data_IF_340549026137
#
_entry.id   IF_340549026137
#
_cell.length_a   1.000
_cell.length_b   1.000
_cell.length_c   1.000
_cell.angle_alpha   90.00
_cell.angle_beta   90.00
_cell.angle_gamma   90.00
#
_symmetry.space_group_name_H-M   'P 1'
#
loop_
_entity.id
_entity.type
_entity.pdbx_description
1 polymer ?
#
# COMPACT_ATOMS: atom_id res chain seq x y z
N UNK A 1 -12.65 -28.00 -11.17
CA UNK A 1 -12.47 -26.97 -11.68
C UNK A 1 -12.04 -25.92 -10.36
N UNK A 2 -10.68 -25.35 -10.22
CA UNK A 2 -10.33 -25.06 -9.76
C UNK A 2 -11.29 -23.09 -9.16
N UNK A 3 -11.44 -22.14 -8.28
CA UNK A 3 -12.28 -21.62 -8.24
C UNK A 3 -11.18 -20.45 -7.80
N UNK A 4 -11.46 -19.19 -8.75
CA UNK A 4 -10.34 -18.36 -8.43
C UNK A 4 -10.94 -17.08 -7.94
N UNK A 5 -10.40 -16.48 -6.87
CA UNK A 5 -10.97 -15.01 -6.44
C UNK A 5 -10.86 -14.21 -6.82
N UNK A 6 -9.29 -13.93 -7.09
CA UNK A 6 -8.58 -12.35 -7.51
C UNK A 6 -7.68 -12.87 -8.49
N UNK A 7 -6.98 -12.16 -9.32
CA UNK A 7 -5.94 -12.63 -10.34
C UNK A 7 -4.87 -12.89 -9.87
N UNK A 8 -4.30 -14.38 -10.06
CA UNK A 8 -3.17 -15.63 -9.47
C UNK A 8 -1.92 -14.43 -9.27
N UNK A 9 -1.58 -14.92 -8.48
CA UNK A 9 0.14 -14.05 -8.58
C UNK A 9 1.22 -14.32 -9.81
N UNK A 10 1.33 -13.56 -10.40
CA UNK A 10 2.10 -13.53 -11.63
C UNK A 10 1.78 -13.97 -12.59
N UNK A 11 0.27 -13.40 -12.56
CA UNK A 11 -0.35 -13.78 -14.16
C UNK A 11 -0.76 -12.24 -15.08
N UNK A 12 -0.91 -12.13 -15.68
CA UNK A 12 -0.99 -11.37 -16.83
C UNK A 12 -2.33 -10.77 -16.98
N UNK A 13 -3.16 -10.01 -16.65
CA UNK A 13 -4.37 -9.39 -16.76
C UNK A 13 -4.94 -8.06 -17.79
N UNK A 14 -5.78 -8.61 -18.35
CA UNK A 14 -6.78 -7.01 -18.69
C UNK A 14 -7.85 -6.07 -17.24
N UNK A 15 -7.32 -5.69 -16.64
CA UNK A 15 -8.22 -4.73 -15.96
C UNK A 15 -9.10 -3.22 -16.59
N UNK A 16 -10.12 -2.82 -15.48
CA UNK A 16 -10.94 -1.32 -16.32
C UNK A 16 -10.72 -1.00 -14.74
N UNK A 17 -10.87 0.66 -14.84
CA UNK A 17 -11.40 1.53 -13.89
C UNK A 17 -13.03 0.82 -13.53
N UNK A 18 -13.43 0.49 -12.83
CA UNK A 18 -15.07 0.96 -12.22
C UNK A 18 -15.24 2.09 -11.22
N UNK A 19 -15.60 3.20 -12.25
CA UNK A 19 -15.40 4.57 -11.35
C UNK A 19 -16.46 4.92 -10.72
N UNK A 20 -17.76 4.40 -10.43
CA UNK A 20 -18.66 4.13 -9.01
C UNK A 20 -17.96 3.18 -8.35
N UNK A 21 -17.48 2.12 -8.27
CA UNK A 21 -17.34 1.92 -7.17
C UNK A 21 -15.70 1.98 -6.21
N UNK A 22 -15.29 3.12 -7.33
CA UNK A 22 -14.15 3.98 -6.85
C UNK A 22 -14.37 5.04 -5.79
N UNK A 23 -16.01 5.43 -6.21
CA UNK A 23 -16.15 6.72 -5.50
C UNK A 23 -16.07 6.16 -4.00
N UNK A 24 -15.32 7.51 -3.37
CA UNK A 24 -15.83 7.63 -1.60
C UNK A 24 -16.78 7.34 -1.25
N UNK A 25 -17.44 6.15 -0.01
CA UNK A 25 -18.51 6.48 0.67
C UNK A 25 -19.57 7.16 0.55
N UNK A 26 -18.97 8.47 0.87
CA UNK A 26 -19.71 9.72 1.01
C UNK A 26 -20.26 10.37 -0.31
N UNK A 27 -19.46 10.10 -1.28
CA UNK A 27 -19.78 10.76 -2.46
C UNK A 27 -20.75 9.91 -3.35
N UNK A 28 -20.97 8.67 -2.95
CA UNK A 28 -21.83 7.83 -3.26
C UNK A 28 -23.40 8.60 -2.99
N UNK A 29 -23.68 9.23 -2.30
CA UNK A 29 -24.55 10.31 -1.48
C UNK A 29 -24.79 11.20 -2.51
N UNK A 30 -24.07 11.77 -3.49
CA UNK A 30 -24.06 13.26 -4.48
C UNK A 30 -24.05 12.49 -5.45
N UNK A 31 -25.75 12.66 -6.09
CA UNK A 31 -26.03 12.43 -7.38
C UNK A 31 -25.58 12.68 -8.82
N UNK A 32 -24.95 13.69 -8.47
CA UNK A 32 -24.30 14.87 -9.43
C UNK A 32 -22.18 14.16 -9.95
N UNK A 33 -22.16 13.41 -8.63
CA UNK A 33 -20.95 12.58 -8.90
C UNK A 33 -21.29 11.62 -9.14
N UNK A 34 -22.42 10.59 -8.91
CA UNK A 34 -22.65 9.13 -9.29
C UNK A 34 -22.77 9.61 -10.96
N UNK A 35 -23.21 10.49 -11.40
CA UNK A 35 -23.45 10.86 -12.87
C UNK A 35 -22.52 11.09 -13.97
N UNK A 36 -21.63 12.23 -12.91
CA UNK A 36 -20.27 12.32 -13.53
C UNK A 36 -19.26 10.88 -13.87
N UNK A 37 -19.17 10.24 -12.47
CA UNK A 37 -18.59 9.18 -13.08
C UNK A 37 -19.10 7.91 -14.02
N UNK A 38 -20.64 7.99 -13.64
CA UNK A 38 -21.32 7.03 -15.12
C UNK A 38 -20.75 7.40 -16.50
N UNK A 39 -20.60 8.55 -16.51
CA UNK A 39 -20.36 9.10 -17.93
C UNK A 39 -18.54 8.96 -18.48
N UNK A 40 -17.46 8.70 -17.09
CA UNK A 40 -16.78 8.38 -17.38
C UNK A 40 -15.76 7.31 -18.40
N UNK A 41 -15.11 7.79 -19.30
CA UNK A 41 -14.92 6.69 -19.97
C UNK A 41 -13.42 6.21 -19.88
N UNK A 42 -13.60 4.79 -19.18
CA UNK A 42 -12.32 3.98 -18.88
C UNK A 42 -11.90 3.10 -19.85
N UNK A 43 -10.54 3.14 -20.12
CA UNK A 43 -9.94 2.36 -20.99
C UNK A 43 -9.37 0.65 -20.63
N UNK A 44 -9.04 -0.17 -20.83
CA UNK A 44 -8.49 -1.18 -20.45
C UNK A 44 -6.70 -1.26 -20.61
N UNK A 45 -6.78 -1.69 -19.49
CA UNK A 45 -5.16 -1.75 -19.30
C UNK A 45 -4.90 -3.39 -19.12
N UNK A 46 -3.26 -3.48 -19.20
CA UNK A 46 -2.76 -4.53 -19.00
C UNK A 46 -1.55 -4.68 -18.20
N UNK A 47 -1.79 -5.65 -17.42
CA UNK A 47 -0.17 -5.94 -16.18
C UNK A 47 -0.57 -6.51 -15.48
N UNK A 48 0.70 -7.16 -15.02
CA UNK A 48 0.88 -8.30 -14.42
C UNK A 48 0.21 -8.22 -12.84
N UNK A 49 -0.49 -9.04 -12.29
CA UNK A 49 -0.93 -8.97 -11.25
C UNK A 49 -0.29 -9.62 -9.63
N UNK A 50 0.25 -8.42 -9.06
CA UNK A 50 0.56 -9.17 -7.50
C UNK A 50 -0.17 -8.99 -6.35
N UNK A 51 0.00 -9.97 -5.63
CA UNK A 51 -0.97 -10.22 -3.98
C UNK A 51 0.19 -9.53 -2.85
N UNK A 52 -0.59 -8.27 -2.54
CA UNK A 52 -0.07 -7.83 -1.25
C UNK A 52 0.15 -8.37 0.32
N UNK A 53 -1.56 -8.62 0.31
CA UNK A 53 -1.85 -9.30 1.18
C UNK A 53 -2.49 -10.58 1.24
N UNK A 54 -2.59 -11.10 2.33
CA UNK A 54 -3.06 -12.48 2.56
C UNK A 54 -4.80 -12.32 1.90
N UNK A 55 -5.44 -13.30 1.26
CA UNK A 55 -6.55 -13.47 0.89
C UNK A 55 -7.53 -13.44 1.58
N UNK A 56 -8.09 -12.31 1.93
CA UNK A 56 -9.74 -12.19 2.66
C UNK A 56 -10.80 -12.32 2.12
N UNK A 57 -11.33 -13.29 2.39
CA UNK A 57 -12.94 -13.93 1.48
C UNK A 57 -13.87 -13.13 2.01
N UNK A 58 -13.87 -12.38 3.40
CA UNK A 58 -14.76 -12.12 3.94
C UNK A 58 -14.95 -10.33 3.37
N UNK A 59 -14.22 -10.01 2.74
CA UNK A 59 -14.35 -8.63 2.34
C UNK A 59 -14.59 -8.48 1.33
N UNK A 60 -15.56 -7.40 1.03
CA UNK A 60 -16.09 -7.11 -0.63
C UNK A 60 -14.87 -6.89 -1.41
N UNK A 61 -13.52 -6.19 -1.63
CA UNK A 61 -12.95 -6.11 -2.04
C UNK A 61 -11.22 -6.25 -1.59
N UNK A 62 -10.23 -7.11 -1.99
CA UNK A 62 -8.68 -7.27 -1.55
C UNK A 62 -8.14 -6.15 -2.55
N UNK A 63 -6.94 -5.89 -1.95
CA UNK A 63 -6.07 -5.04 -2.52
C UNK A 63 -4.77 -5.81 -3.23
N UNK A 64 -4.53 -5.55 -4.77
CA UNK A 64 -3.54 -6.26 -5.39
C UNK A 64 -2.97 -4.86 -6.36
N UNK A 65 -1.41 -5.17 -6.02
CA UNK A 65 -1.02 -4.46 -7.32
C UNK A 65 -1.03 -5.05 -8.31
N UNK A 66 -1.16 -3.83 -9.52
CA UNK A 66 -0.52 -4.09 -10.75
C UNK A 66 0.64 -3.87 -11.66
N UNK A 67 1.73 -4.38 -12.21
CA UNK A 67 2.72 -3.51 -12.91
C UNK A 67 2.19 -3.35 -14.32
N UNK A 68 2.14 -2.18 -14.80
CA UNK A 68 1.18 -2.23 -15.85
C UNK A 68 2.58 -2.60 -17.05
N UNK A 69 1.90 -3.31 -17.89
CA UNK A 69 3.05 -3.90 -19.54
C UNK A 69 2.69 -2.66 -20.34
N UNK A 70 3.87 -2.12 -21.21
CA UNK A 70 3.93 -1.22 -21.80
C UNK A 70 4.37 -1.87 -22.91
N UNK A 71 4.08 -0.88 -24.28
CA UNK A 71 4.64 -1.67 -25.86
C UNK A 71 6.04 -0.34 -26.04
N UNK A 72 6.99 -1.39 -26.32
CA UNK A 72 8.05 -0.74 -26.63
C UNK A 72 9.13 -0.29 -24.64
N UNK A 73 10.35 0.14 -24.87
CA UNK A 73 10.91 0.34 -23.98
C UNK A 73 10.44 2.32 -23.27
N UNK A 74 10.05 1.97 -21.74
CA UNK A 74 9.57 3.48 -21.41
C UNK A 74 10.39 4.76 -22.00
N UNK A 75 10.27 5.45 -22.15
CA UNK A 75 10.95 6.95 -22.32
C UNK A 75 12.07 7.30 -20.99
N UNK A 76 12.84 7.90 -21.49
CA UNK A 76 13.90 8.52 -20.60
C UNK A 76 13.06 10.02 -20.03
N UNK A 77 13.04 9.73 -18.44
CA UNK A 77 12.02 10.58 -17.65
C UNK A 77 13.49 11.57 -16.67
N UNK A 78 14.23 12.28 -17.08
CA UNK A 78 15.39 12.77 -16.16
C UNK A 78 14.82 13.15 -14.92
N UNK A 79 13.60 13.77 -14.79
CA UNK A 79 12.88 14.54 -13.28
C UNK A 79 12.59 13.43 -12.48
N UNK A 80 12.10 12.06 -12.47
CA UNK A 80 11.72 10.84 -12.23
C UNK A 80 13.34 10.46 -12.39
N UNK A 81 14.38 10.52 -12.09
CA UNK A 81 15.34 9.95 -12.57
C UNK A 81 15.00 8.35 -12.98
N UNK A 82 14.16 8.03 -14.21
CA UNK A 82 14.34 6.98 -15.04
C UNK A 82 15.06 7.26 -16.21
N UNK A 83 15.09 5.68 -16.53
CA UNK A 83 15.78 5.60 -18.24
C UNK A 83 15.50 4.64 -18.65
N UNK A 84 15.67 3.90 -19.43
CA UNK A 84 14.74 2.82 -20.34
C UNK A 84 15.15 1.53 -19.87
N UNK A 85 16.76 1.56 -19.93
CA UNK A 85 17.32 0.63 -18.92
C UNK A 85 16.24 -0.09 -17.89
N UNK A 86 15.76 0.62 -17.17
CA UNK A 86 15.25 0.23 -15.97
C UNK A 86 13.79 -0.26 -16.50
N UNK A 87 13.96 -1.38 -16.81
CA UNK A 87 12.37 -2.07 -17.83
C UNK A 87 13.19 -3.09 -18.06
N UNK A 88 12.17 -4.23 -17.81
CA UNK A 88 12.61 -5.76 -18.22
C UNK A 88 11.78 -5.83 -19.67
N UNK A 89 12.15 -6.48 -20.20
CA UNK A 89 11.75 -6.79 -21.61
C UNK A 89 10.51 -8.07 -21.44
N UNK A 90 9.61 -8.46 -21.95
CA UNK A 90 9.00 -9.71 -22.17
C UNK A 90 8.94 -10.28 -23.22
N UNK A 91 8.66 -12.22 -23.17
CA UNK A 91 8.78 -12.61 -24.81
C UNK A 91 7.17 -12.37 -25.15
N UNK A 92 6.63 -12.11 -26.74
CA UNK A 92 7.56 -12.06 -27.78
C UNK A 92 8.62 -10.74 -27.83
N UNK A 93 9.75 -10.76 -28.57
CA UNK A 93 10.31 -9.33 -28.79
C UNK A 93 10.52 -9.68 -30.32
N UNK A 94 10.90 -8.33 -31.03
CA UNK A 94 10.99 -8.20 -32.09
C UNK A 94 12.54 -7.96 -32.59
N UNK A 95 12.93 -7.11 -31.75
CA UNK A 95 13.82 -6.92 -31.37
C UNK A 95 15.01 -7.97 -30.95
N UNK A 96 16.51 -7.82 -30.99
CA UNK A 96 17.38 -9.06 -30.49
C UNK A 96 17.27 -8.92 -28.70
N UNK A 97 17.95 -9.38 -28.10
CA UNK A 97 18.20 -9.31 -26.48
C UNK A 97 19.15 -8.57 -26.54
N UNK A 98 19.91 -8.02 -27.35
CA UNK A 98 21.08 -7.10 -27.84
C UNK A 98 20.42 -5.60 -27.77
N UNK A 99 19.37 -5.39 -27.86
CA UNK A 99 18.90 -4.27 -28.72
C UNK A 99 18.42 -3.32 -27.22
N UNK A 100 17.98 -4.18 -25.87
CA UNK A 100 17.72 -3.62 -24.95
C UNK A 100 18.87 -2.83 -24.28
N UNK A 101 18.50 -1.63 -23.42
CA UNK A 101 19.78 -0.99 -22.83
C UNK A 101 20.56 -1.55 -21.94
N UNK A 102 19.38 -2.21 -21.26
CA UNK A 102 20.45 -2.84 -19.90
C UNK A 102 20.39 -4.65 -20.09
N UNK A 103 20.54 -5.19 -21.19
CA UNK A 103 21.14 -6.63 -22.12
C UNK A 103 19.84 -7.38 -20.71
N UNK A 104 18.67 -7.09 -20.22
CA UNK A 104 18.31 -7.89 -19.49
C UNK A 104 17.88 -8.98 -20.79
N UNK A 105 17.61 -10.54 -19.54
CA UNK A 105 16.87 -11.38 -20.69
C UNK A 105 15.33 -11.29 -20.18
N UNK A 106 14.63 -11.47 -21.85
CA UNK A 106 13.14 -11.05 -21.20
C UNK A 106 12.87 -11.96 -20.51
N UNK A 107 11.68 -11.66 -19.63
CA UNK A 107 10.47 -12.72 -18.53
C UNK A 107 10.20 -13.52 -19.86
N UNK A 108 9.60 -15.08 -19.04
CA UNK A 108 9.43 -15.93 -20.03
C UNK A 108 7.99 -15.93 -19.74
N UNK A 109 6.77 -15.99 -19.97
CA UNK A 109 5.18 -16.39 -19.42
C UNK A 109 5.13 -17.37 -20.18
N UNK A 110 4.58 -18.25 -19.23
CA UNK A 110 3.81 -19.97 -19.65
C UNK A 110 3.51 -19.88 -21.23
N UNK A 111 2.95 -19.00 -21.66
CA UNK A 111 2.32 -18.42 -22.88
C UNK A 111 3.11 -17.12 -23.60
N UNK A 112 3.61 -16.77 -24.35
CA UNK A 112 3.83 -15.60 -25.64
C UNK A 112 3.19 -14.78 -25.19
N UNK A 113 2.87 -13.55 -24.56
CA UNK A 113 2.41 -12.40 -24.85
C UNK A 113 1.98 -12.42 -26.31
N UNK A 114 0.82 -11.75 -26.84
CA UNK A 114 0.00 -11.62 -28.27
C UNK A 114 0.34 -10.34 -28.69
N UNK A 115 1.16 -9.38 -28.17
CA UNK A 115 1.80 -7.97 -28.72
C UNK A 115 3.42 -8.53 -28.46
N UNK A 116 4.06 -7.82 -29.71
CA UNK A 116 5.76 -7.95 -29.43
C UNK A 116 6.25 -6.55 -28.32
N UNK A 117 7.49 -6.99 -27.96
CA UNK A 117 8.49 -5.35 -27.29
C UNK A 117 7.36 -5.59 -26.41
N UNK A 118 6.90 -6.21 -25.51
CA UNK A 118 6.36 -6.08 -24.20
C UNK A 118 7.36 -5.34 -23.27
N UNK A 119 7.45 -4.61 -22.36
CA UNK A 119 7.85 -4.31 -21.29
C UNK A 119 6.80 -4.25 -19.54
N UNK A 120 7.87 -4.50 -18.70
CA UNK A 120 7.13 -3.91 -17.60
C UNK A 120 8.60 -3.31 -17.05
N UNK A 121 8.14 -2.19 -16.04
CA UNK A 121 8.82 -1.53 -15.49
C UNK A 121 9.30 -1.52 -13.93
N UNK A 122 10.05 -1.10 -12.97
CA UNK A 122 9.70 -1.20 -11.48
C UNK A 122 9.32 0.31 -10.94
N UNK A 123 9.13 1.16 -11.72
CA UNK A 123 8.70 2.63 -11.73
C UNK A 123 6.62 2.73 -12.30
N UNK A 124 6.30 1.54 -12.70
CA UNK A 124 4.85 1.78 -13.31
C UNK A 124 4.21 0.57 -12.81
N UNK A 125 3.39 1.17 -11.43
CA UNK A 125 2.56 -0.15 -11.26
C UNK A 125 1.18 0.99 -10.60
N UNK A 126 0.77 0.40 -9.82
CA UNK A 126 -0.45 0.73 -8.71
C UNK A 126 -1.29 -0.10 -7.95
N UNK A 127 -1.04 0.62 -6.77
CA UNK A 127 -2.39 -0.78 -5.57
C UNK A 127 -3.82 -0.86 -6.20
N UNK A 128 -4.46 -1.19 -6.61
CA UNK A 128 -5.74 -1.03 -6.50
C UNK A 128 -6.72 -2.18 -5.96
N UNK A 129 -7.89 -2.18 -5.71
CA UNK A 129 -8.82 -2.98 -5.10
C UNK A 129 -9.61 -3.79 -5.89
N UNK A 130 -9.74 -4.94 -5.88
CA UNK A 130 -10.62 -5.88 -6.86
C UNK A 130 -11.76 -6.13 -5.82
N UNK A 131 -13.11 -6.56 -6.70
CA UNK A 131 -14.02 -7.48 -6.10
C UNK A 131 -13.65 -8.68 -5.55
N UNK A 132 -14.43 -8.98 -4.58
CA UNK A 132 -13.88 -10.62 -3.92
C UNK A 132 -15.09 -11.37 -4.64
N UNK A 133 -14.67 -11.76 -6.01
CA UNK A 133 -15.41 -12.62 -7.01
C UNK A 133 -14.88 -13.92 -7.49
N UNK A 134 -15.61 -14.52 -7.74
CA UNK A 134 -15.06 -16.07 -8.14
C UNK A 134 -15.36 -16.05 -9.34
N UNK A 135 -14.07 -16.25 -10.05
CA UNK A 135 -14.09 -16.66 -11.61
C UNK A 135 -13.65 -17.67 -11.80
N UNK A 136 -14.04 -18.19 -12.67
CA UNK A 136 -13.82 -19.72 -13.86
C UNK A 136 -12.62 -19.31 -14.82
N UNK A 137 -12.36 -18.51 -15.12
CA UNK A 137 -11.68 -17.75 -15.79
C UNK A 137 -10.31 -18.72 -15.91
N UNK A 138 -9.97 -19.18 -17.48
CA UNK A 138 -8.43 -20.04 -17.29
C UNK A 138 -7.08 -18.70 -17.25
N UNK A 139 -6.50 -19.13 -16.46
CA UNK A 139 -4.94 -18.32 -16.21
C UNK A 139 -3.85 -18.98 -17.31
N UNK A 140 -4.11 -18.27 -18.77
CA UNK A 140 -2.76 -18.98 -19.59
C UNK A 140 -1.93 -17.79 -19.69
N UNK A 141 -1.45 -16.83 -18.81
CA UNK A 141 -0.51 -16.39 -19.16
C UNK A 141 0.24 -15.72 -17.46
N UNK A 142 0.84 -16.39 -17.25
CA UNK A 142 1.63 -16.09 -15.98
C UNK A 142 3.32 -16.33 -15.23
N UNK A 143 3.62 -15.87 -14.83
CA UNK A 143 4.89 -15.93 -14.63
C UNK A 143 5.11 -17.02 -13.90
N UNK A 144 5.85 -17.86 -13.55
CA UNK A 144 6.07 -19.04 -12.67
C UNK A 144 6.96 -18.21 -11.17
N UNK A 145 7.59 -18.59 -10.28
CA UNK A 145 8.09 -18.59 -8.91
C UNK A 145 9.84 -17.72 -9.52
N UNK A 146 10.41 -18.83 -10.38
CA UNK A 146 11.53 -18.21 -10.58
C UNK A 146 11.77 -16.94 -11.72
N UNK A 147 10.93 -16.96 -12.24
CA UNK A 147 10.44 -15.88 -13.36
C UNK A 147 10.39 -14.23 -12.60
N UNK A 148 9.27 -14.64 -11.69
CA UNK A 148 8.85 -13.52 -10.58
C UNK A 148 10.82 -13.55 -9.92
N UNK A 149 10.99 -14.15 -9.33
CA UNK A 149 11.74 -14.13 -8.65
C UNK A 149 13.09 -13.21 -9.56
N UNK A 150 12.93 -13.47 -10.44
CA UNK A 150 14.21 -13.03 -11.20
C UNK A 150 13.83 -11.23 -11.89
N UNK A 151 12.30 -11.35 -12.09
CA UNK A 151 11.79 -9.88 -11.74
C UNK A 151 12.09 -8.98 -10.77
N UNK A 152 12.01 -9.27 -9.77
CA UNK A 152 12.28 -9.08 -8.18
C UNK A 152 13.90 -8.68 -8.01
N UNK A 153 14.85 -9.32 -8.55
CA UNK A 153 15.93 -8.83 -8.74
C UNK A 153 16.45 -7.56 -9.63
N UNK A 154 15.42 -7.87 -10.64
CA UNK A 154 15.94 -6.17 -11.42
C UNK A 154 15.33 -5.30 -11.11
N UNK A 155 14.08 -5.43 -10.16
CA UNK A 155 13.43 -4.11 -9.57
C UNK A 155 14.40 -3.57 -8.23
N UNK A 156 15.16 -4.72 -7.46
CA UNK A 156 16.10 -4.11 -6.63
C UNK A 156 17.03 -3.28 -7.53
N UNK A 157 17.46 -3.37 -8.25
CA UNK A 157 18.90 -3.15 -9.15
C UNK A 157 18.13 -1.58 -10.25
N UNK A 158 16.90 -1.44 -10.43
CA UNK A 158 16.52 -0.36 -10.85
C UNK A 158 16.38 0.88 -9.47
N UNK A 159 15.63 0.23 -8.67
CA UNK A 159 15.31 1.13 -7.60
C UNK A 159 17.16 1.90 -6.57
N UNK A 160 17.84 1.04 -6.65
CA UNK A 160 19.32 1.10 -6.32
C UNK A 160 19.94 2.51 -7.44
N UNK A 161 19.79 2.21 -8.88
CA UNK A 161 19.88 3.29 -10.17
C UNK A 161 19.15 4.19 -9.87
N UNK A 162 18.17 4.37 -10.02
CA UNK A 162 16.89 5.28 -10.17
C UNK A 162 17.54 6.49 -8.78
N UNK A 163 17.65 5.96 -6.90
CA UNK A 163 18.07 6.49 -5.97
C UNK A 163 19.64 7.14 -6.28
N UNK A 164 20.52 6.60 -7.09
CA UNK A 164 21.88 6.90 -7.63
C UNK A 164 21.96 7.69 -8.45
N UNK A 165 20.70 7.96 -9.57
CA UNK A 165 20.48 9.07 -10.36
C UNK A 165 19.83 10.39 -9.83
N UNK A 166 19.40 10.68 -8.93
CA UNK A 166 18.59 11.34 -8.14
C UNK A 166 19.73 11.66 -6.93
N UNK A 167 20.32 11.20 -6.45
CA UNK A 167 21.77 11.26 -5.84
C UNK A 167 22.32 12.54 -6.66
N UNK A 168 22.91 12.03 -7.76
CA UNK A 168 23.85 12.51 -8.29
C UNK A 168 22.87 14.15 -8.69
N UNK A 169 21.89 13.95 -9.32
CA UNK A 169 21.05 15.37 -9.98
C UNK A 169 20.89 16.47 -8.86
N UNK A 170 20.92 15.98 -7.32
CA UNK A 170 20.73 16.70 -6.00
C UNK A 170 21.85 17.21 -5.50
N UNK A 171 22.99 16.83 -6.80
CA UNK A 171 24.41 17.40 -6.46
C UNK A 171 24.82 16.63 -5.22
N UNK A 172 24.75 15.55 -5.08
CA UNK A 172 25.51 14.62 -3.97
C UNK A 172 24.93 15.51 -2.04
N UNK A 173 23.90 16.41 -2.27
CA UNK A 173 23.61 16.83 -0.85
C UNK A 173 22.18 16.28 -0.17
N UNK A 174 22.72 15.67 -0.10
CA UNK A 174 21.41 14.80 1.42
C UNK A 174 20.69 15.42 1.56
N UNK A 175 20.07 16.33 1.06
CA UNK A 175 18.85 17.01 1.58
C UNK A 175 18.10 15.63 1.61
N UNK A 176 17.82 15.27 3.15
CA UNK A 176 16.98 14.44 3.64
C UNK A 176 15.73 14.80 2.98
N UNK A 177 14.95 13.55 1.70
CA UNK A 177 13.76 13.58 0.90
C UNK A 177 13.17 13.12 2.02
N UNK A 178 12.61 14.16 3.26
CA UNK A 178 11.32 13.77 4.03
C UNK A 178 10.00 14.16 2.97
N UNK A 179 9.44 13.89 2.44
CA UNK A 179 8.38 13.76 2.02
C UNK A 179 7.62 14.82 2.48
N UNK A 180 7.46 15.55 1.78
CA UNK A 180 6.71 16.96 1.69
C UNK A 180 5.11 17.05 2.66
N UNK A 181 5.20 16.43 4.06
CA UNK A 181 4.50 17.27 4.75
C UNK A 181 4.23 18.88 5.23
N UNK A 182 3.32 18.98 3.83
CA UNK A 182 2.89 20.33 3.57
C UNK A 182 2.34 21.10 5.02
N UNK A 183 3.38 21.85 5.24
CA UNK A 183 3.78 22.76 6.33
C UNK A 183 2.89 23.57 6.15
N UNK A 184 1.26 23.40 5.65
CA UNK A 184 0.31 24.50 5.87
C UNK A 184 -0.36 24.75 7.27
N UNK A 185 0.49 25.00 8.07
CA UNK A 185 -0.23 25.64 9.49
C UNK A 185 -0.23 27.00 9.18
N UNK A 186 -1.61 27.27 9.05
CA UNK A 186 -2.39 28.23 9.04
C UNK A 186 -1.69 29.64 9.78
N UNK A 187 -0.85 30.41 9.81
CA UNK A 187 -0.23 31.39 10.82
C UNK A 187 -1.46 32.48 11.11
N UNK A 188 -2.33 32.71 11.95
CA UNK A 188 -3.13 33.63 12.35
C UNK A 188 -1.89 34.61 12.69
N UNK A 189 -2.64 35.47 12.61
CA UNK A 189 -2.04 36.91 12.73
C UNK A 189 -1.98 37.20 14.60
N UNK A 190 -0.74 36.83 15.14
CA UNK A 190 -0.59 36.79 16.77
C UNK A 190 0.22 38.44 17.13
N UNK A 191 -1.02 38.80 17.98
CA UNK A 191 -0.38 39.74 18.59
C UNK A 191 0.91 40.38 19.43
N UNK A 192 1.51 41.74 19.22
CA UNK A 192 3.06 42.24 19.79
C UNK A 192 2.46 42.10 21.05
N UNK A 193 3.49 41.36 21.91
CA UNK A 193 4.38 41.70 23.18
C UNK A 193 5.91 41.38 23.10
N UNK A 194 6.34 42.78 23.99
CA UNK A 194 7.52 43.20 24.15
C UNK A 194 8.55 42.77 24.43
N UNK A 195 9.69 43.72 23.98
CA UNK A 195 11.05 42.95 23.80
C UNK A 195 11.79 43.33 25.49
N UNK A 196 12.87 42.23 26.21
CA UNK A 196 13.73 42.65 26.88
C UNK A 196 15.12 42.06 26.35
N UNK A 197 15.97 42.90 26.41
CA UNK A 197 17.48 41.88 26.02
C UNK A 197 18.55 41.81 26.81
N UNK A 198 19.27 40.39 26.29
CA UNK A 198 20.40 40.42 27.06
C UNK A 198 21.90 39.92 25.86
N UNK A 199 22.99 40.50 26.25
CA UNK A 199 24.04 40.91 25.69
C UNK A 199 25.23 39.80 26.18
N UNK A 200 25.72 38.98 25.41
CA UNK A 200 27.42 38.80 25.61
C UNK A 200 27.92 37.65 24.73
N UNK A 201 28.80 38.53 23.85
CA UNK A 201 30.33 38.84 23.96
C UNK A 201 30.83 37.66 24.01
N UNK A 202 31.86 37.38 23.31
CA UNK A 202 33.10 36.78 23.05
C UNK A 202 33.50 36.19 22.23
N UNK A 203 34.78 36.86 21.16
CA UNK A 203 35.55 35.91 20.25
C UNK A 203 37.47 36.26 20.71
N UNK A 204 38.34 36.01 20.09
CA UNK A 204 38.59 34.98 18.84
C UNK A 204 39.98 34.04 19.54
N UNK A 205 40.08 33.13 18.78
CA UNK A 205 41.29 32.34 18.84
C UNK A 205 41.31 31.01 17.37
N UNK A 206 42.18 31.03 16.57
CA UNK A 206 43.02 30.23 15.64
C UNK A 206 44.57 30.22 16.35
N UNK A 207 45.11 29.54 15.39
CA UNK A 207 45.30 28.71 14.63
C UNK A 207 45.73 27.30 14.80
N UNK A 208 45.94 26.39 13.96
CA UNK A 208 46.93 25.22 13.64
C UNK A 208 46.47 24.11 13.30
N UNK A 209 47.46 24.11 11.40
CA UNK A 209 47.39 23.09 11.06
C UNK A 209 48.74 22.20 11.70
N UNK A 210 49.03 20.82 11.25
CA UNK A 210 50.04 20.39 10.44
C UNK A 210 49.38 19.54 8.92
N UNK A 211 49.66 19.57 7.89
CA UNK A 211 50.60 19.02 6.80
C UNK A 211 50.32 17.11 6.98
N UNK A 212 50.65 16.04 6.15
CA UNK A 212 50.81 14.92 5.89
C UNK A 212 51.00 14.65 4.10
N UNK A 213 51.98 14.54 3.81
CA UNK A 213 52.62 14.17 2.53
C UNK A 213 51.72 13.73 1.23
N UNK A 214 52.55 13.80 0.31
CA UNK A 214 52.51 13.74 -1.20
C UNK A 214 52.81 11.80 -1.27
N UNK A 215 52.74 11.11 -2.53
CA UNK A 215 53.22 10.35 -2.93
C UNK A 215 53.26 10.58 -4.13
N UNK A 216 54.24 10.31 -4.89
CA UNK A 216 54.75 10.54 -6.45
C UNK A 216 54.50 9.07 -6.92
N UNK A 217 53.86 8.85 -8.04
CA UNK A 217 54.13 8.41 -9.15
C UNK A 217 54.22 8.48 -10.50
N UNK A 218 55.51 8.51 -11.01
CA UNK A 218 55.99 9.11 -12.33
C UNK A 218 55.33 8.05 -13.38
N UNK A 219 55.60 8.85 -14.34
CA UNK A 219 55.55 8.64 -15.85
C UNK A 219 56.03 7.48 -16.44
N UNK A 220 55.89 6.40 -17.35
CA UNK A 220 55.84 6.40 -18.82
C UNK A 220 54.76 6.28 -19.86
N UNK A 221 54.40 6.33 -20.88
CA UNK A 221 55.06 6.77 -22.00
C UNK A 221 55.12 6.22 -22.81
N UNK A 222 54.18 5.87 -24.21
CA UNK A 222 54.05 6.10 -25.57
C UNK A 222 52.98 6.39 -25.90
N UNK A 223 53.38 7.00 -27.14
CA UNK A 223 52.87 7.72 -28.22
C UNK A 223 51.91 6.98 -29.47
N UNK A 224 51.22 7.57 -29.91
CA UNK A 224 51.03 7.28 -31.63
C UNK A 224 49.79 8.29 -31.76
N UNK A 225 50.19 8.83 -33.05
CA UNK A 225 49.72 9.94 -33.47
C UNK A 225 48.80 9.63 -34.84
N UNK A 226 47.80 9.65 -35.67
CA UNK A 226 47.24 9.52 -36.41
C UNK A 226 45.50 10.34 -36.32
N UNK A 227 45.96 10.94 -37.42
CA UNK A 227 44.95 11.88 -38.19
C UNK A 227 43.17 12.28 -38.25
N UNK A 228 42.89 13.69 -37.89
CA UNK A 228 41.73 13.59 -38.50
C UNK A 228 41.15 13.99 -39.83
N UNK A 229 40.12 13.40 -40.55
CA UNK A 229 39.77 14.48 -40.74
C UNK A 229 38.13 15.24 -40.55
N UNK A 230 38.05 16.33 -41.33
CA UNK A 230 36.12 16.60 -42.19
C UNK A 230 35.07 17.29 -40.98
N UNK A 231 34.66 18.65 -40.37
CA UNK A 231 33.86 19.39 -40.47
C UNK A 231 32.55 18.82 -40.87
N UNK A 232 31.62 18.83 -39.99
CA UNK A 232 30.13 18.66 -40.95
C UNK A 232 29.44 19.81 -40.37
N UNK A 233 29.04 20.50 -40.93
CA UNK A 233 28.22 21.64 -40.46
C UNK A 233 26.57 21.54 -40.56
N UNK A 234 26.20 21.60 -38.95
CA UNK A 234 24.56 21.44 -38.44
C UNK A 234 23.77 22.53 -38.66
N UNK A 235 23.00 22.61 -39.46
CA UNK A 235 21.70 23.64 -39.65
C UNK A 235 20.62 23.46 -38.42
N UNK A 236 20.92 24.90 -37.59
CA UNK A 236 20.11 25.37 -36.50
C UNK A 236 18.45 24.70 -37.28
N UNK A 237 17.70 24.33 -37.04
CA UNK A 237 16.18 24.17 -37.19
C UNK A 237 15.43 24.57 -36.36
N UNK A 238 14.31 25.27 -35.95
CA UNK A 238 13.78 26.08 -35.05
C UNK A 238 13.03 25.34 -33.76
N UNK A 239 12.93 26.14 -32.86
CA UNK A 239 12.35 25.79 -31.44
C UNK A 239 11.12 25.88 -31.28
N UNK A 240 10.34 25.10 -31.64
CA UNK A 240 8.86 25.13 -31.04
C UNK A 240 8.71 24.71 -29.49
N UNK A 241 8.55 26.54 -29.02
CA UNK A 241 7.92 26.25 -27.44
C UNK A 241 6.71 25.48 -27.50
N UNK A 242 6.84 24.49 -26.56
CA UNK A 242 5.03 23.97 -26.40
C UNK A 242 5.03 24.56 -24.84
N UNK A 243 5.00 24.89 -24.45
CA UNK A 243 4.78 25.76 -22.66
C UNK A 243 3.64 25.51 -21.95
N UNK A 244 3.18 24.50 -21.72
CA UNK A 244 1.93 24.48 -20.76
C UNK A 244 1.72 23.26 -20.63
N UNK A 245 1.66 22.05 -19.75
CA UNK A 245 1.21 21.13 -18.94
C UNK A 245 1.57 20.17 -18.24
N UNK A 246 2.88 20.26 -17.95
CA UNK A 246 3.79 19.02 -17.50
C UNK A 246 3.60 19.25 -15.83
N UNK A 247 3.43 20.53 -14.96
CA UNK A 247 3.46 19.93 -13.76
C UNK A 247 2.45 18.89 -13.01
N UNK A 248 0.83 18.86 -14.02
CA UNK A 248 0.15 17.78 -12.70
C UNK A 248 1.07 16.33 -12.59
N UNK A 249 2.08 16.55 -13.46
CA UNK A 249 2.59 14.32 -13.77
C UNK A 249 3.27 14.04 -13.04
N UNK A 250 4.05 15.43 -12.03
CA UNK A 250 4.83 14.96 -11.60
C UNK A 250 4.49 15.24 -9.86
N UNK A 251 3.22 15.33 -9.62
CA UNK A 251 2.58 14.91 -8.24
C UNK A 251 1.87 13.57 -8.21
N UNK A 252 1.76 13.19 -9.30
CA UNK A 252 0.81 11.70 -9.31
C UNK A 252 1.65 10.73 -9.10
N UNK A 253 3.42 10.67 -9.19
CA UNK A 253 4.11 9.31 -9.59
C UNK A 253 5.53 9.71 -8.55
N UNK A 254 5.48 10.58 -8.10
CA UNK A 254 6.21 11.30 -6.95
C UNK A 254 6.11 11.15 -5.55
N UNK A 255 4.56 10.60 -4.97
CA UNK A 255 4.39 10.92 -4.01
C UNK A 255 3.82 9.12 -3.94
N UNK A 256 4.35 8.02 -4.60
CA UNK A 256 4.07 6.80 -4.43
C UNK A 256 5.27 5.72 -3.45
N UNK A 257 5.75 6.85 -2.74
CA UNK A 257 6.65 6.18 -1.81
C UNK A 257 5.87 5.80 -0.43
N UNK A 258 5.33 4.58 -0.37
CA UNK A 258 5.15 3.46 0.54
C UNK A 258 4.38 4.66 1.84
N UNK A 259 3.64 5.20 1.87
CA UNK A 259 2.79 6.02 3.07
C UNK A 259 1.94 4.84 3.22
N UNK A 260 2.39 4.33 4.53
CA UNK A 260 1.46 2.83 4.74
C UNK A 260 0.13 3.03 5.24
N UNK A 261 -0.32 3.89 4.50
CA UNK A 261 -1.64 4.02 5.06
C UNK A 261 -2.75 4.13 3.97
N UNK A 262 -3.40 2.88 3.71
CA UNK A 262 -4.18 2.64 2.51
C UNK A 262 -5.91 3.24 2.23
N UNK A 263 -5.83 4.53 3.74
CA UNK A 263 -6.97 5.01 3.79
C UNK A 263 -6.83 6.59 2.57
N UNK A 264 -5.91 6.20 1.61
CA UNK A 264 -6.80 6.98 0.36
C UNK A 264 -6.76 6.94 -0.40
N UNK A 265 -7.65 6.39 -0.95
CA UNK A 265 -8.89 6.18 -1.83
C UNK A 265 -7.81 5.22 -2.89
N UNK A 266 -8.13 4.14 -2.56
CA UNK A 266 -7.57 3.22 -3.85
C UNK A 266 -8.53 3.07 -4.84
N UNK A 267 -8.41 2.82 -6.19
CA UNK A 267 -9.08 2.48 -7.00
C UNK A 267 -9.95 1.57 -7.17
N UNK A 268 -11.04 0.91 -7.83
CA UNK A 268 -11.54 -0.11 -7.54
C UNK A 268 -11.91 -0.40 -9.07
N UNK A 269 -11.59 -1.96 -9.81
CA UNK A 269 -10.77 -2.48 -10.50
C UNK A 269 -11.58 -3.51 -10.92
N UNK A 270 -11.99 -3.94 -12.12
CA UNK A 270 -12.66 -5.19 -12.27
C UNK A 270 -11.56 -5.93 -13.40
N UNK A 271 -11.20 -7.14 -12.98
CA UNK A 271 -10.43 -7.70 -13.85
C UNK A 271 -11.04 -8.82 -15.05
N UNK A 272 -9.86 -9.47 -15.82
CA UNK A 272 -9.99 -10.23 -17.01
C UNK A 272 -8.60 -10.69 -17.13
N UNK A 273 -8.76 -12.65 -17.02
CA UNK A 273 -7.33 -13.29 -17.76
C UNK A 273 -7.33 -13.00 -19.60
N UNK A 274 -8.58 -12.56 -20.17
CA UNK A 274 -8.87 -12.94 -21.88
C UNK A 274 -7.82 -11.21 -22.19
N UNK A 275 -6.48 -11.44 -22.37
CA UNK A 275 -5.94 -10.42 -22.98
C UNK A 275 -5.76 -10.38 -24.32
N UNK A 276 -6.70 -11.85 -25.20
CA UNK A 276 -7.41 -11.12 -26.53
C UNK A 276 -8.50 -9.88 -26.47
N UNK A 277 -8.96 -9.55 -25.67
CA UNK A 277 -10.08 -8.42 -25.34
C UNK A 277 -9.02 -6.79 -25.98
N UNK A 278 -8.03 -6.83 -25.60
CA UNK A 278 -7.13 -5.66 -25.73
C UNK A 278 -6.13 -5.92 -27.64
N UNK A 279 -6.32 -5.12 -28.09
CA UNK A 279 -6.18 -5.41 -29.62
C UNK A 279 -4.53 -4.22 -29.71
N UNK A 280 -4.82 -3.24 -28.93
CA UNK A 280 -3.20 -2.95 -28.37
C UNK A 280 -2.83 -1.93 -26.87
N UNK A 281 -1.71 -1.62 -26.63
CA UNK A 281 -1.45 -1.46 -25.19
C UNK A 281 -1.78 0.21 -24.95
N UNK A 282 -2.63 0.27 -23.73
CA UNK A 282 -2.97 1.51 -23.97
C UNK A 282 -1.96 2.14 -22.97
N UNK A 283 -1.55 3.39 -22.75
CA UNK A 283 -0.49 4.38 -22.39
C UNK A 283 -0.82 4.05 -20.78
N UNK A 284 0.40 3.46 -19.95
CA UNK A 284 -0.16 3.40 -18.38
C UNK A 284 -0.43 4.82 -17.76
N UNK A 285 0.15 6.16 -18.28
CA UNK A 285 -0.26 7.17 -17.84
C UNK A 285 -1.87 8.08 -18.20
N UNK A 286 -2.76 7.10 -18.94
CA UNK A 286 -3.80 7.46 -18.98
C UNK A 286 -5.04 6.99 -18.26
N UNK A 287 -4.39 5.71 -17.08
CA UNK A 287 -5.45 5.10 -16.13
C UNK A 287 -4.65 5.82 -14.72
N UNK A 288 -3.53 7.08 -14.33
CA UNK A 288 -3.33 7.27 -13.53
C UNK A 288 -4.64 9.04 -13.98
N UNK A 289 -4.67 9.28 -14.97
CA UNK A 289 -5.76 10.42 -15.26
C UNK A 289 -6.68 10.46 -14.88
N UNK A 290 -7.29 8.86 -15.42
CA UNK A 290 -8.48 8.25 -14.85
C UNK A 290 -8.64 8.78 -13.34
N UNK A 291 -7.90 7.92 -12.95
CA UNK A 291 -7.68 7.93 -11.27
C UNK A 291 -8.09 9.46 -10.42
N UNK A 292 -7.46 10.42 -11.10
CA UNK A 292 -6.86 11.90 -10.91
C UNK A 292 -8.51 12.55 -11.11
N UNK A 293 -8.80 11.94 -12.27
CA UNK A 293 -10.49 12.37 -12.49
C UNK A 293 -11.64 12.20 -11.60
N UNK A 294 -11.29 10.97 -10.93
CA UNK A 294 -12.40 10.41 -10.19
C UNK A 294 -12.17 11.26 -9.06
N UNK A 295 -10.59 11.34 -8.11
CA UNK A 295 -10.83 12.17 -6.75
C UNK A 295 -10.83 13.65 -7.20
N UNK A 296 -10.78 14.00 -8.72
CA UNK A 296 -11.66 15.43 -8.33
C UNK A 296 -12.86 15.40 -8.42
N UNK A 297 -14.01 14.52 -8.96
CA UNK A 297 -15.46 14.34 -8.60
C UNK A 297 -15.76 14.23 -7.32
N UNK A 298 -14.79 13.56 -6.78
CA UNK A 298 -15.13 13.08 -5.24
C UNK A 298 -15.11 14.98 -4.84
N UNK A 299 -13.65 15.33 -4.57
CA UNK A 299 -13.59 16.37 -4.31
C UNK A 299 -14.52 18.34 -4.55
N UNK A 300 -15.28 17.75 -5.64
CA UNK A 300 -16.08 18.36 -5.85
C UNK A 300 -17.03 18.52 -5.57
N UNK A 301 -17.65 17.15 -4.95
CA UNK A 301 -18.80 16.41 -4.12
C UNK A 301 -18.80 16.65 -2.79
N UNK A 302 -17.94 17.08 -2.29
CA UNK A 302 -17.53 17.24 -0.72
C UNK A 302 -18.20 18.28 -0.30
N UNK A 303 -17.99 19.81 -0.79
CA UNK A 303 -18.62 21.26 -0.45
C UNK A 303 -20.37 20.61 -0.61
N UNK A 304 -20.83 20.10 -1.41
CA UNK A 304 -22.52 20.04 -1.99
C UNK A 304 -23.08 19.20 -0.99
N UNK A 305 -21.94 17.95 -0.34
CA UNK A 305 -22.61 17.11 -0.05
C UNK A 305 -22.69 17.60 1.83
N UNK A 306 -21.54 18.66 2.20
CA UNK A 306 -22.15 19.49 3.37
C UNK A 306 -22.48 20.46 2.98
N UNK A 307 -22.77 21.21 1.98
CA UNK A 307 -23.91 22.12 2.11
C UNK A 307 -25.32 21.12 2.53
N UNK A 308 -25.98 19.70 1.54
CA UNK A 308 -27.23 19.48 1.77
C UNK A 308 -27.55 18.93 3.24
N UNK A 309 -26.13 18.14 3.82
CA UNK A 309 -26.66 17.86 5.68
C UNK A 309 -26.61 19.52 6.22
N UNK A 310 -25.67 20.39 6.09
CA UNK A 310 -26.40 21.67 6.71
C UNK A 310 -27.44 22.01 6.34
N UNK A 311 -28.21 21.96 5.30
CA UNK A 311 -29.94 22.47 5.49
C UNK A 311 -30.63 21.38 5.31
N UNK A 312 -29.93 19.68 5.68
CA UNK A 312 -31.05 18.68 6.51
C UNK A 312 -30.87 19.02 7.94
N UNK A 313 -29.88 19.41 8.54
CA UNK A 313 -29.70 19.60 10.00
C UNK A 313 -31.11 21.30 10.38
N UNK A 314 -30.85 22.29 9.53
CA UNK A 314 -31.52 23.34 9.83
C UNK A 314 -33.01 22.56 9.13
N UNK A 315 -33.19 22.15 8.45
CA UNK A 315 -34.88 21.96 8.27
C UNK A 315 -35.45 20.84 9.12
N UNK A 316 -34.26 19.76 9.97
CA UNK A 316 -35.05 18.95 11.14
C UNK A 316 -35.05 20.08 12.34
N UNK A 317 -34.45 21.01 12.54
CA UNK A 317 -34.59 22.15 13.75
C UNK A 317 -35.35 22.63 12.88
N UNK A 318 -36.31 23.38 12.26
CA UNK A 318 -37.45 24.16 11.65
C UNK A 318 -38.95 23.30 11.91
N UNK A 319 -38.74 22.33 11.69
CA UNK A 319 -39.49 20.86 12.10
C UNK A 319 -39.71 20.94 13.62
N UNK A 320 -38.72 20.51 14.20
CA UNK A 320 -38.73 20.48 16.12
C UNK A 320 -39.11 21.67 16.38
N UNK A 321 -38.73 22.62 15.92
CA UNK A 321 -39.43 23.73 16.44
C UNK A 321 -41.07 24.35 16.15
N UNK A 322 -41.41 23.82 14.74
CA UNK A 322 -43.15 23.46 14.68
C UNK A 322 -43.62 22.76 15.47
N UNK A 323 -43.57 21.76 15.82
CA UNK A 323 -44.09 20.28 16.74
C UNK A 323 -43.47 20.39 18.40
N UNK A 324 -44.74 20.81 19.17
CA UNK A 324 -44.43 20.52 20.21
C UNK A 324 -44.45 19.71 21.27
N UNK A 325 -43.52 19.39 22.15
CA UNK A 325 -43.23 17.66 22.80
C UNK A 325 -44.72 16.98 22.57
N UNK A 326 -45.56 17.67 23.33
CA UNK A 326 -47.28 16.75 23.24
C UNK A 326 -47.88 16.74 22.18
N UNK A 327 -47.60 17.28 20.90
CA UNK A 327 -48.18 16.95 19.40
C UNK A 327 -46.95 16.18 18.99
N UNK A 328 -45.46 15.96 19.37
CA UNK A 328 -44.81 14.78 18.40
C UNK A 328 -45.01 13.50 19.45
N UNK A 329 -45.36 13.67 20.84
CA UNK A 329 -45.75 12.48 21.42
C UNK A 329 -47.25 11.96 20.88
N UNK A 330 -48.29 12.98 20.68
CA UNK A 330 -49.60 12.60 19.86
C UNK A 330 -49.21 11.62 18.78
N UNK A 331 -47.97 12.29 17.83
CA UNK A 331 -47.96 11.71 16.87
C UNK A 331 -47.49 10.49 16.53
N UNK A 332 -46.58 9.97 17.47
CA UNK A 332 -45.73 8.88 17.84
C UNK A 332 -46.38 7.65 18.08
N UNK A 333 -47.47 8.05 19.51
CA UNK A 333 -49.03 7.26 19.95
C UNK A 333 -49.72 6.33 18.96
N UNK A 334 -49.98 7.69 18.28
CA UNK A 334 -50.85 7.79 16.95
C UNK A 334 -50.57 6.88 16.02
N UNK A 335 -49.45 6.82 15.67
CA UNK A 335 -48.36 5.37 14.71
C UNK A 335 -48.27 4.47 15.45
N UNK A 336 -48.51 4.56 16.61
CA UNK A 336 -48.04 2.89 17.20
C UNK A 336 -49.43 2.89 17.17
N UNK A 337 -50.64 3.24 17.76
CA UNK A 337 -52.10 2.67 17.90
C UNK A 337 -52.31 2.30 16.61
N UNK A 338 -52.17 2.71 15.11
CA UNK A 338 -52.73 2.47 13.93
C UNK A 338 -52.03 1.18 13.61
N UNK A 339 -51.09 0.22 14.29
CA UNK A 339 -50.98 -1.12 14.84
C UNK A 339 -50.74 -1.56 13.10
N UNK A 340 -50.24 -1.43 11.80
CA UNK A 340 -49.64 -2.13 10.90
C UNK A 340 -48.56 -1.46 10.46
N UNK A 341 -47.55 -1.24 11.59
CA UNK A 341 -46.30 -1.19 10.69
C UNK A 341 -45.03 -1.24 12.19
N UNK A 342 -45.22 -2.33 12.96
CA UNK A 342 -44.14 -2.21 13.94
C UNK A 342 -42.55 -1.91 13.27
N UNK A 343 -43.22 -2.60 11.66
CA UNK A 343 -41.18 -2.49 11.02
C UNK A 343 -41.36 -0.63 11.08
N UNK A 344 -42.18 0.34 10.73
CA UNK A 344 -42.11 1.74 10.63
C UNK A 344 -41.32 2.06 12.05
N UNK A 345 -41.81 2.05 13.02
CA UNK A 345 -41.66 3.06 14.37
C UNK A 345 -40.26 1.94 14.46
N UNK A 346 -39.77 1.01 14.49
CA UNK A 346 -38.14 0.53 14.56
C UNK A 346 -37.51 1.28 13.44
N UNK A 347 -37.70 1.73 12.27
CA UNK A 347 -37.21 1.87 10.90
C UNK A 347 -36.74 3.66 11.41
N UNK A 348 -37.61 4.29 11.75
CA UNK A 348 -37.28 5.98 12.18
C UNK A 348 -37.37 6.15 13.33
N UNK A 349 -37.16 5.10 14.43
CA UNK A 349 -36.59 5.44 15.70
C UNK A 349 -34.84 4.75 15.21
N UNK A 350 -34.14 3.60 14.45
CA UNK A 350 -33.07 3.01 14.22
C UNK A 350 -32.79 4.51 13.09
N UNK A 351 -33.19 4.96 12.14
CA UNK A 351 -32.83 6.09 11.77
C UNK A 351 -32.04 7.36 12.00
N UNK A 352 -32.55 7.54 13.78
CA UNK A 352 -31.69 8.32 14.26
C UNK A 352 -30.90 7.82 15.11
N UNK A 353 -30.74 6.94 15.83
CA UNK A 353 -29.27 5.80 16.51
C UNK A 353 -28.70 5.03 15.14
N UNK A 354 -29.04 4.47 14.19
CA UNK A 354 -27.93 3.45 13.41
C UNK A 354 -26.95 4.54 12.48
N UNK A 355 -26.32 5.48 12.91
CA UNK A 355 -24.75 6.10 11.92
C UNK A 355 -23.84 5.50 12.37
N UNK A 356 -23.50 4.28 13.33
CA UNK A 356 -22.26 3.32 14.00
C UNK A 356 -23.23 1.75 13.89
N UNK A 357 -23.28 0.87 13.21
CA UNK A 357 -22.36 -0.53 13.26
C UNK A 357 -23.45 -0.98 12.72
N UNK A 358 -22.56 -2.23 12.19
CA UNK A 358 -23.41 -3.57 10.78
C UNK A 358 -23.12 -4.53 12.07
N UNK A 359 -24.09 -5.14 12.35
CA UNK A 359 -23.95 -6.69 12.80
C UNK A 359 -24.35 -7.68 11.38
N UNK A 360 -22.95 -8.36 11.07
CA UNK A 360 -23.63 -9.35 9.95
C UNK A 360 -22.12 -10.14 9.94
N UNK A 361 -22.24 -11.10 10.82
CA UNK A 361 -21.56 -12.56 10.28
C UNK A 361 -21.09 -13.42 11.56
N UNK A 362 -21.97 -13.91 11.59
CA UNK A 362 -22.00 -15.71 12.51
C UNK A 362 -21.81 -16.59 11.89
N UNK A 363 -20.96 -17.31 12.49
CA UNK A 363 -20.02 -18.85 12.15
C UNK A 363 -18.63 -19.00 11.30
N UNK A 364 -17.83 -19.24 12.16
CA UNK A 364 -16.67 -20.00 12.36
C UNK A 364 -15.57 -19.62 12.65
N UNK A 365 -15.37 -20.09 14.54
CA UNK A 365 -13.84 -19.94 14.63
C UNK A 365 -13.38 -20.89 15.29
N UNK A 366 -11.99 -20.97 14.69
CA UNK A 366 -10.69 -21.78 15.11
C UNK A 366 -10.32 -21.33 16.44
N UNK A 367 -9.76 -21.92 17.48
CA UNK A 367 -9.19 -21.94 19.12
C UNK A 367 -8.78 -20.23 18.86
N UNK A 368 -8.61 -19.43 19.10
CA UNK A 368 -7.68 -18.18 18.95
C UNK A 368 -7.83 -17.71 20.65
N UNK A 369 -6.36 -17.05 21.23
CA UNK A 369 -5.79 -17.24 22.10
C UNK A 369 -6.08 -15.53 22.18
N UNK A 370 -6.25 -14.84 23.48
CA UNK A 370 -6.96 -13.61 23.66
C UNK A 370 -5.69 -12.62 24.48
N UNK A 371 -4.18 -11.99 24.55
CA UNK A 371 -3.39 -11.42 25.13
C UNK A 371 -3.81 -10.42 25.88
N UNK A 372 -3.88 -9.89 27.26
CA UNK A 372 -4.01 -9.06 28.02
C UNK A 372 -2.49 -8.34 28.61
N UNK A 373 -2.34 -7.19 28.30
CA UNK A 373 -0.84 -6.18 28.68
C UNK A 373 -1.97 -5.35 29.55
N UNK A 374 -1.03 -5.10 30.95
CA UNK A 374 -1.35 -4.06 31.99
C UNK A 374 -1.95 -2.59 31.14
N UNK A 375 -3.02 -1.88 31.57
CA UNK A 375 -3.21 -0.69 31.56
C UNK A 375 -2.39 0.58 31.72
N UNK A 376 -1.09 0.39 32.08
CA UNK A 376 -0.24 1.36 31.72
C UNK A 376 0.56 1.57 30.58
N UNK A 377 0.26 2.62 29.47
CA UNK A 377 1.41 2.27 28.31
C UNK A 377 0.82 1.58 27.54
N UNK A 378 -0.14 0.94 26.49
CA UNK A 378 -0.06 0.08 25.19
C UNK A 378 0.85 0.57 23.97
N UNK A 379 2.19 0.40 24.14
CA UNK A 379 2.78 0.31 23.00
C UNK A 379 2.62 -0.69 21.95
N UNK A 380 2.04 -0.65 21.10
CA UNK A 380 1.82 -1.57 20.14
C UNK A 380 3.42 -2.52 20.39
N UNK A 381 3.83 -3.67 20.25
CA UNK A 381 5.25 -4.38 20.38
C UNK A 381 5.71 -4.01 18.89
N UNK A 382 6.86 -3.81 18.24
CA UNK A 382 7.10 -3.71 17.03
C UNK A 382 7.83 -5.10 16.69
N UNK A 383 7.19 -5.40 15.18
CA UNK A 383 8.34 -7.04 14.65
C UNK A 383 9.70 -6.68 14.79
N UNK A 384 9.75 -8.14 15.18
CA UNK A 384 11.38 -8.28 16.07
C UNK A 384 11.29 -7.88 17.51
N UNK A 385 10.39 -8.01 18.00
CA UNK A 385 10.63 -7.34 19.45
C UNK A 385 10.64 -8.86 20.50
N UNK A 386 11.56 -9.13 20.85
CA UNK A 386 10.92 -9.96 22.25
C UNK A 386 10.55 -9.44 23.36
N UNK A 387 9.11 -10.09 23.54
CA UNK A 387 8.19 -10.10 24.74
C UNK A 387 8.02 -10.94 25.16
N UNK A 388 7.48 -10.70 26.66
CA UNK A 388 7.17 -11.64 27.54
C UNK A 388 5.18 -11.54 27.47
N UNK A 389 5.01 -12.80 26.78
CA UNK A 389 3.72 -12.84 26.92
C UNK A 389 2.45 -13.84 27.88
N UNK A 390 1.68 -12.94 28.31
CA UNK A 390 1.07 -13.49 29.40
C UNK A 390 -0.37 -14.36 28.28
N UNK A 391 -0.85 -15.54 28.62
CA UNK A 391 -2.27 -15.92 28.28
C UNK A 391 -3.36 -15.50 29.24
N UNK A 392 -4.37 -15.15 28.61
CA UNK A 392 -5.66 -14.56 29.34
C UNK A 392 -6.60 -15.89 29.45
N UNK A 393 -6.41 -16.47 29.86
CA UNK A 393 -7.51 -17.86 30.16
C UNK A 393 -8.81 -17.43 30.15
N UNK A 394 -9.29 -15.98 30.38
CA UNK A 394 -10.71 -15.45 30.40
C UNK A 394 -11.20 -15.05 29.21
N UNK A 395 -10.22 -13.88 28.87
CA UNK A 395 -10.64 -13.19 27.45
C UNK A 395 -10.43 -14.52 26.26
N UNK A 396 -9.79 -15.43 26.49
CA UNK A 396 -9.61 -16.18 25.61
C UNK A 396 -10.51 -17.45 25.54
N UNK A 397 -11.58 -16.78 25.66
CA UNK A 397 -12.78 -17.95 26.27
C UNK A 397 -14.45 -17.82 24.74
N UNK A 398 -15.32 -18.05 24.01
CA UNK A 398 -16.08 -17.67 23.92
C UNK A 398 -17.12 -17.07 24.86
N UNK A 399 -17.30 -16.17 24.75
CA UNK A 399 -18.52 -15.59 25.37
C UNK A 399 -19.80 -16.23 25.81
N UNK A 400 -19.81 -17.00 24.91
CA UNK A 400 -21.49 -17.98 25.36
C UNK A 400 -20.87 -18.88 25.72
N UNK A 401 -19.59 -19.58 25.86
CA UNK A 401 -19.12 -21.02 26.69
C UNK A 401 -18.62 -20.70 27.81
N UNK A 402 -18.30 -19.55 28.43
CA UNK A 402 -17.45 -19.18 29.72
C UNK A 402 -18.16 -19.44 30.89
N UNK A 403 -19.74 -19.55 30.69
CA UNK A 403 -20.11 -19.65 32.64
C UNK A 403 -19.79 -20.73 33.58
N UNK A 404 -19.43 -21.70 32.72
CA UNK A 404 -19.11 -23.18 33.88
C UNK A 404 -17.70 -23.54 33.67
N UNK A 405 -16.63 -22.74 32.30
CA UNK A 405 -15.41 -23.00 32.51
C UNK A 405 -14.67 -21.73 33.23
N UNK A 406 -15.28 -21.03 33.49
CA UNK A 406 -14.65 -19.91 34.09
C UNK A 406 -13.45 -19.70 35.11
N UNK A 407 -14.30 -20.34 36.04
CA UNK A 407 -13.40 -21.00 37.41
C UNK A 407 -12.70 -21.97 37.72
N UNK A 408 -12.87 -22.99 36.13
CA UNK A 408 -11.66 -23.85 36.21
C UNK A 408 -10.31 -23.21 35.27
N UNK A 409 -11.09 -22.19 34.74
CA UNK A 409 -9.87 -21.50 33.90
C UNK A 409 -8.98 -20.31 34.68
N UNK A 410 -9.92 -19.88 35.98
CA UNK A 410 -9.17 -19.24 36.93
C UNK A 410 -8.20 -19.88 37.43
N UNK A 411 -7.62 -21.41 38.04
CA UNK A 411 -7.64 -21.59 38.54
C UNK A 411 -6.61 -22.78 37.62
N UNK A 412 -6.01 -22.34 36.27
CA UNK A 412 -5.23 -22.30 35.71
C UNK A 412 -3.70 -21.47 35.51
N UNK A 413 -2.91 -21.99 35.76
CA UNK A 413 -1.43 -21.01 36.26
C UNK A 413 -0.96 -19.99 34.69
N UNK A 414 -1.10 -19.31 35.01
CA UNK A 414 -0.53 -17.93 33.76
C UNK A 414 0.76 -17.76 34.04
N UNK A 415 1.34 -19.21 33.05
CA UNK A 415 2.74 -18.86 33.60
C UNK A 415 3.36 -18.09 32.47
N UNK A 416 4.44 -16.64 32.60
CA UNK A 416 4.99 -15.60 31.46
C UNK A 416 5.60 -17.06 30.52
N UNK A 417 5.33 -16.11 29.24
CA UNK A 417 6.14 -16.94 28.46
C UNK A 417 7.02 -15.99 27.06
N UNK A 418 8.27 -16.34 27.11
CA UNK A 418 8.91 -15.30 26.55
C UNK A 418 8.43 -15.54 25.07
N UNK A 419 8.60 -14.41 23.74
CA UNK A 419 8.27 -14.82 22.65
C UNK A 419 9.01 -13.79 21.98
N UNK A 420 9.03 -13.71 20.14
CA UNK A 420 9.64 -13.20 19.48
C UNK A 420 8.92 -12.54 18.51
N UNK A 421 8.59 -11.60 18.02
CA UNK A 421 7.65 -11.47 17.37
C UNK A 421 7.78 -11.83 15.99
N UNK A 422 7.62 -11.97 15.17
CA UNK A 422 7.91 -12.57 13.92
C UNK A 422 6.79 -12.20 12.82
N UNK A 423 5.55 -11.84 12.96
CA UNK A 423 4.41 -10.88 12.17
C UNK A 423 3.59 -10.71 13.04
N UNK A 424 3.18 -9.69 12.52
CA UNK A 424 1.67 -8.79 12.82
C UNK A 424 0.85 -9.27 12.05
N UNK A 425 -0.35 -9.92 12.42
CA UNK A 425 -1.57 -10.54 11.80
C UNK A 425 -2.53 -9.53 11.67
N UNK A 426 -3.46 -9.11 10.86
CA UNK A 426 -4.32 -8.14 10.53
C UNK A 426 -4.00 -6.93 10.68
N UNK A 427 -4.88 -6.01 10.19
CA UNK A 427 -4.98 -4.78 10.06
C UNK A 427 -6.49 -3.91 11.89
N UNK A 428 -5.64 -3.27 11.71
CA UNK A 428 -6.32 -2.58 13.23
C UNK A 428 -8.09 -2.52 12.88
N UNK A 429 -8.41 -3.62 13.07
CA UNK A 429 -10.29 -3.05 12.86
C UNK A 429 -10.83 -1.90 13.71
N UNK A 430 -11.49 -0.40 13.48
CA UNK A 430 -12.46 0.21 15.05
C UNK A 430 -12.91 -0.58 15.82
N UNK A 431 -13.57 -1.60 15.27
CA UNK A 431 -14.14 -2.43 16.01
C UNK A 431 -13.83 -3.36 16.42
N UNK A 432 -12.70 -4.01 16.63
CA UNK A 432 -12.36 -5.32 17.14
C UNK A 432 -11.02 -4.15 17.83
N UNK A 433 -11.08 -4.24 19.32
CA UNK A 433 -9.62 -3.93 19.90
C UNK A 433 -8.30 -4.75 20.17
N UNK A 434 -8.99 -5.89 19.66
CA UNK A 434 -7.21 -6.67 19.18
C UNK A 434 -6.55 -6.44 18.08
N UNK A 435 -5.44 -6.85 18.07
CA UNK A 435 -4.42 -7.47 17.15
C UNK A 435 -3.66 -8.67 17.15
N UNK A 436 -3.84 -9.24 15.98
CA UNK A 436 -3.15 -10.59 15.99
C UNK A 436 -1.63 -10.43 15.74
N UNK A 437 -0.92 -11.20 16.31
CA UNK A 437 0.64 -11.81 16.04
C UNK A 437 0.87 -12.95 15.73
N UNK A 438 1.71 -13.13 14.57
CA UNK A 438 2.65 -14.61 14.56
C UNK A 438 3.65 -14.55 15.74
N UNK A 439 4.06 -15.38 16.85
CA UNK A 439 5.03 -15.29 17.83
C UNK A 439 5.73 -16.43 17.77
N UNK A 440 7.07 -16.61 17.84
CA UNK A 440 7.92 -17.74 18.17
C UNK A 440 8.40 -17.87 19.59
N UNK A 441 8.23 -19.13 19.90
CA UNK A 441 8.90 -19.11 21.47
C UNK A 441 9.85 -19.30 22.17
N UNK A 442 10.39 -18.38 22.84
CA UNK A 442 11.20 -18.89 23.40
C UNK A 442 11.92 -19.49 24.33
N UNK A 443 12.15 -20.57 24.01
CA UNK A 443 12.63 -22.00 24.99
C UNK A 443 14.07 -21.88 25.62
N UNK A 444 14.05 -22.28 26.98
CA UNK A 444 14.95 -22.16 27.53
C UNK A 444 15.60 -23.44 27.69
N UNK A 445 17.13 -24.07 27.43
CA UNK A 445 17.78 -25.00 26.75
C UNK A 445 17.05 -25.78 25.40
N UNK A 446 17.70 -26.80 25.43
CA UNK A 446 17.07 -27.58 24.62
C UNK A 446 15.80 -28.19 24.27
N UNK A 447 14.58 -27.91 23.22
CA UNK A 447 13.54 -28.58 23.70
C UNK A 447 13.62 -30.22 23.55
N UNK A 448 13.24 -30.77 24.08
CA UNK A 448 12.67 -32.35 24.22
C UNK A 448 12.14 -32.88 22.58
N UNK A 449 12.44 -33.57 22.00
CA UNK A 449 11.80 -33.86 20.86
C UNK A 449 9.95 -34.17 21.15
N UNK A 450 9.32 -33.93 20.34
CA UNK A 450 8.01 -34.25 20.26
C UNK A 450 7.59 -34.42 18.69
N UNK A 451 7.78 -36.23 18.75
CA UNK A 451 7.78 -36.88 17.67
C UNK A 451 6.29 -36.42 17.15
N UNK A 452 4.87 -36.37 17.92
CA UNK A 452 3.85 -36.27 18.07
C UNK A 452 3.27 -34.79 17.13
N UNK A 453 4.22 -33.99 17.78
CA UNK A 453 3.94 -32.70 16.65
C UNK A 453 5.33 -32.06 15.65
N UNK A 454 6.04 -33.47 14.82
CA UNK A 454 6.94 -33.13 14.14
C UNK A 454 7.56 -31.93 14.66
N UNK A 455 7.76 -31.53 15.49
CA UNK A 455 9.21 -30.79 16.29
C UNK A 455 10.36 -31.50 16.70
N UNK A 456 11.42 -31.50 15.85
CA UNK A 456 12.82 -31.95 16.36
C UNK A 456 13.39 -30.85 16.90
N UNK A 457 14.40 -31.60 18.24
CA UNK A 457 15.30 -30.15 18.62
C UNK A 457 16.23 -29.57 17.51
N UNK A 458 16.67 -30.75 16.18
CA UNK A 458 17.43 -29.48 15.16
C UNK A 458 16.66 -28.29 14.71
N UNK A 459 15.19 -28.71 14.76
CA UNK A 459 14.28 -27.30 13.92
C UNK A 459 14.63 -25.77 14.61
N UNK A 460 15.24 -25.57 16.16
CA UNK A 460 15.43 -24.90 16.68
C UNK A 460 16.72 -23.80 16.48
N UNK A 461 16.37 -22.61 16.05
CA UNK A 461 17.10 -21.54 15.75
C UNK A 461 18.24 -21.32 17.00
N UNK A 462 19.44 -21.71 17.36
CA UNK A 462 19.83 -20.69 18.57
C UNK A 462 20.10 -19.54 18.66
N UNK A 463 19.86 -18.95 19.30
CA UNK A 463 19.94 -17.42 20.09
C UNK A 463 21.18 -16.85 20.43
N UNK A 464 21.92 -16.08 20.41
CA UNK A 464 23.15 -15.62 20.99
C UNK A 464 23.09 -14.96 22.64
N UNK A 465 23.65 -15.26 23.20
CA UNK A 465 24.75 -15.69 23.13
C UNK A 465 25.29 -17.63 23.46
N UNK A 466 24.41 -18.01 22.68
CA UNK A 466 24.67 -19.58 23.36
C UNK A 466 25.28 -20.32 22.48
N UNK A 467 26.48 -20.70 23.21
CA UNK A 467 27.71 -21.60 22.63
C UNK A 467 28.17 -22.63 21.41
N UNK A 468 27.85 -21.99 20.25
CA UNK A 468 28.14 -22.46 18.82
C UNK A 468 28.27 -24.03 19.04
N UNK A 469 29.37 -24.30 19.64
CA UNK A 469 30.10 -25.92 19.34
C UNK A 469 28.95 -27.04 19.68
N UNK A 470 28.01 -26.83 20.62
CA UNK A 470 26.83 -27.90 20.68
C UNK A 470 25.91 -27.96 19.92
N UNK A 471 25.25 -27.36 19.11
CA UNK A 471 24.29 -27.24 18.56
C UNK A 471 24.28 -28.31 17.55
N UNK A 472 23.50 -29.52 17.06
CA UNK A 472 23.50 -30.27 15.87
C UNK A 472 23.39 -29.99 14.17
N UNK A 473 22.52 -28.37 14.27
CA UNK A 473 22.38 -27.72 12.78
C UNK A 473 24.04 -27.07 12.06
N UNK A 474 24.84 -26.46 13.43
CA UNK A 474 26.47 -25.95 13.00
C UNK A 474 26.98 -26.55 12.30
N UNK A 475 26.51 -27.90 11.92
CA UNK A 475 27.60 -28.60 10.39
C UNK A 475 26.71 -28.43 9.08
N UNK A 476 25.59 -27.49 9.36
CA UNK A 476 24.90 -27.73 7.72
C UNK A 476 24.86 -26.17 7.06
N UNK A 477 25.17 -24.83 8.16
CA UNK A 477 25.44 -23.88 7.66
C UNK A 477 26.41 -23.87 6.96
#
# INVERSE_FOLDING_TARGET
MERQILPKMGAFVVFTVDPIASLDPECLEDPEAVAACKNLVTKRYVALAEREDLYQPWEPYNICTVWFVLQGAPEARAAECMEPSMSVPIVPMTMGPKDHPSLRAPLQPSNPLPWNDCYISSFFFASVRSPTLFTYEPVNWVLDLDELSRRDRFFGVDVEKQGALAWKRDGGSMRSVSPALDQNRSRAPEEALDEVPHTSSIAPTSPGDPTCAAVHLVTTGEQQEVQAPASVVLERSPSSSFDGDMDLREEAMGNFTTDSNPSHATVTVNFSHDLSTVRELNNAADFFKEVEQIKRICEEAKPRLAQARALAIKKAADLNAKYDEPTIDMLVARAQRRGRLSRFASATRKRITSTFRPDSLRQQLHPAFIISGSESQTVLPMLGACVVLRIDPIASLDPQKAREAVDAWRALPTEPYVCFIVERGGFYQPWDPYSSYTVEFLLQGRPTSYPEKFAEAAMTVPILPTTIQDHPSCGIL
#
